data_IF_000677849256
#
_entry.id   IF_000677849256
#
_cell.length_a   1.000
_cell.length_b   1.000
_cell.length_c   1.000
_cell.angle_alpha   90.00
_cell.angle_beta   90.00
_cell.angle_gamma   90.00
#
_symmetry.space_group_name_H-M   'P 1'
#
loop_
_entity.id
_entity.type
_entity.pdbx_description
1 polymer ?
#
# COMPACT_ATOMS: atom_id res chain seq x y z
N UNK A 1 -1.95 21.47 -1.45
CA UNK A 1 -1.67 20.39 -1.73
C UNK A 1 -3.33 19.84 -2.84
N UNK A 2 -4.60 20.11 -2.73
CA UNK A 2 -5.52 19.23 -3.37
C UNK A 2 -5.02 19.49 -4.71
N UNK A 3 -4.86 20.76 -4.80
CA UNK A 3 -4.41 21.06 -6.81
C UNK A 3 -3.29 19.78 -7.14
N UNK A 4 -2.46 19.60 -5.73
CA UNK A 4 -1.35 18.49 -6.85
C UNK A 4 -1.77 17.13 -6.70
N UNK A 5 -2.91 16.99 -5.94
CA UNK A 5 -3.52 15.74 -5.74
C UNK A 5 -3.95 15.45 -7.04
N UNK A 6 -4.94 16.01 -7.45
CA UNK A 6 -5.93 16.28 -8.41
C UNK A 6 -5.08 15.95 -9.73
N UNK A 7 -4.38 16.95 -9.77
CA UNK A 7 -3.16 17.10 -11.16
C UNK A 7 -2.47 15.58 -11.18
N UNK A 8 -1.83 14.82 -10.05
CA UNK A 8 -1.43 13.89 -10.03
C UNK A 8 -2.23 12.10 -10.51
N UNK A 9 -4.07 12.59 -9.94
CA UNK A 9 -4.95 11.68 -10.13
C UNK A 9 -5.50 11.75 -11.45
N UNK A 10 -5.21 13.04 -12.61
CA UNK A 10 -6.01 13.32 -13.62
C UNK A 10 -5.09 13.16 -15.02
N UNK A 11 -3.53 13.38 -14.52
CA UNK A 11 -2.57 12.96 -15.67
C UNK A 11 -1.54 11.95 -15.36
N UNK A 12 -1.73 11.66 -14.24
CA UNK A 12 -0.53 10.16 -13.77
C UNK A 12 -1.09 9.04 -13.66
N UNK A 13 -2.27 8.91 -12.87
CA UNK A 13 -2.95 7.78 -12.19
C UNK A 13 -3.48 6.85 -13.47
N UNK A 14 -2.98 5.70 -13.74
CA UNK A 14 -3.32 4.59 -14.97
C UNK A 14 -4.85 3.77 -14.21
N UNK A 15 -5.45 4.22 -15.63
CA UNK A 15 -6.64 3.33 -15.54
C UNK A 15 -6.77 1.94 -14.62
N UNK A 16 -5.25 1.09 -14.98
CA UNK A 16 -5.15 -0.14 -14.00
C UNK A 16 -4.84 -0.16 -12.73
N UNK A 17 -4.40 1.02 -11.74
CA UNK A 17 -4.36 1.69 -10.93
C UNK A 17 -5.41 1.55 -9.96
N UNK A 18 -6.30 2.04 -10.60
CA UNK A 18 -7.82 1.94 -10.36
C UNK A 18 -8.55 0.64 -9.65
N UNK A 19 -8.11 0.01 -11.13
CA UNK A 19 -9.05 -1.61 -11.19
C UNK A 19 -7.74 -2.32 -9.92
N UNK A 20 -6.54 -2.13 -9.72
CA UNK A 20 -6.34 -2.56 -8.59
C UNK A 20 -6.33 -2.46 -7.14
N UNK A 21 -6.80 -1.17 -6.76
CA UNK A 21 -7.30 -0.72 -5.92
C UNK A 21 -8.82 -1.02 -5.78
N UNK A 22 -9.50 -1.51 -6.68
CA UNK A 22 -10.48 -2.21 -6.29
C UNK A 22 -10.65 -3.53 -6.11
N UNK A 23 -9.83 -4.56 -6.61
CA UNK A 23 -9.65 -5.58 -6.01
C UNK A 23 -9.44 -5.77 -4.64
N UNK A 24 -9.71 -4.94 -3.59
CA UNK A 24 -10.02 -4.98 -2.14
C UNK A 24 -11.46 -5.78 -1.70
N UNK A 25 -12.41 -6.20 -2.83
CA UNK A 25 -13.39 -6.69 -2.66
C UNK A 25 -13.27 -8.35 -3.39
N UNK A 26 -11.40 -9.06 -3.31
CA UNK A 26 -11.59 -9.85 -3.39
C UNK A 26 -11.81 -10.91 -2.31
N UNK A 27 -11.61 -9.67 -1.38
CA UNK A 27 -12.50 -10.57 0.51
C UNK A 27 -13.37 -11.76 0.56
N UNK A 28 -14.00 -10.64 -0.64
CA UNK A 28 -14.91 -11.85 -0.87
C UNK A 28 -14.80 -13.10 -1.28
N UNK A 29 -14.07 -13.62 -1.81
CA UNK A 29 -13.83 -14.91 -2.78
C UNK A 29 -13.27 -15.79 -1.32
N UNK A 30 -13.96 -17.22 -1.63
CA UNK A 30 -12.95 -18.35 -0.75
C UNK A 30 -12.07 -18.60 -1.28
N UNK A 31 -10.83 -19.24 -0.38
CA UNK A 31 -9.65 -20.15 -0.63
C UNK A 31 -9.30 -19.21 -1.24
N UNK A 32 -9.10 -17.71 -1.36
CA UNK A 32 -8.49 -16.80 -1.66
C UNK A 32 -6.86 -16.08 -0.72
N UNK A 33 -5.72 -16.71 -1.04
CA UNK A 33 -5.05 -15.30 0.24
C UNK A 33 -4.63 -14.03 0.14
N UNK A 34 -5.52 -13.51 1.25
CA UNK A 34 -5.63 -11.75 0.97
C UNK A 34 -4.82 -11.51 1.40
N UNK A 35 -3.66 -11.46 1.36
CA UNK A 35 -2.21 -11.15 1.18
C UNK A 35 -1.49 -10.54 0.25
N UNK A 36 -2.70 -11.31 -0.92
CA UNK A 36 -2.18 -10.95 -2.62
C UNK A 36 -3.29 -9.88 -2.72
N UNK A 37 -3.99 -8.87 -2.32
CA UNK A 37 -4.23 -7.82 -2.04
C UNK A 37 -3.71 -6.83 -2.08
N UNK A 38 -2.90 -7.03 -0.96
CA UNK A 38 -1.76 -5.84 -0.73
C UNK A 38 -0.33 -6.05 -1.90
N UNK A 39 -0.42 -6.86 -2.20
CA UNK A 39 0.55 -7.06 -4.05
C UNK A 39 -0.22 -6.10 -4.72
N UNK A 40 -1.74 -5.99 -5.00
CA UNK A 40 -1.85 -5.06 -5.69
C UNK A 40 -1.63 -3.72 -5.54
N UNK A 41 -1.93 -3.32 -4.19
CA UNK A 41 -1.93 -1.88 -3.51
C UNK A 41 -0.78 -1.39 -3.75
N UNK A 42 0.67 -2.39 -4.01
CA UNK A 42 1.96 -1.96 -4.35
C UNK A 42 2.03 -1.74 -5.89
N UNK A 43 1.62 -3.17 -6.29
CA UNK A 43 1.66 -2.89 -8.10
C UNK A 43 0.76 -1.47 -8.55
N UNK A 44 -0.18 -1.16 -7.58
CA UNK A 44 -0.75 -0.01 -8.31
C UNK A 44 0.19 1.26 -8.42
N UNK A 45 0.96 1.50 -7.28
CA UNK A 45 2.00 2.54 -7.33
C UNK A 45 3.10 2.15 -7.92
N UNK A 46 3.49 1.35 -8.46
CA UNK A 46 4.51 0.52 -9.09
C UNK A 46 3.82 1.15 -11.27
N UNK A 47 2.44 0.90 -11.20
CA UNK A 47 2.41 1.21 -12.34
C UNK A 47 2.17 2.64 -12.84
N UNK A 48 1.70 3.21 -11.48
CA UNK A 48 1.57 4.87 -11.48
C UNK A 48 2.85 5.73 -11.69
N UNK A 49 3.95 4.89 -11.35
CA UNK A 49 5.45 5.95 -11.83
C UNK A 49 5.65 4.98 -13.19
N UNK A 50 5.55 4.01 -13.40
CA UNK A 50 5.85 3.64 -14.84
C UNK A 50 4.88 4.57 -16.00
N UNK A 51 3.42 4.83 -15.64
CA UNK A 51 3.17 5.63 -16.29
C UNK A 51 3.44 6.97 -16.23
N UNK A 52 4.03 7.72 -15.22
CA UNK A 52 4.55 9.25 -15.04
C UNK A 52 5.89 9.08 -15.86
N UNK A 53 6.70 8.32 -15.98
CA UNK A 53 7.88 8.15 -16.99
C UNK A 53 7.46 8.06 -18.52
N UNK A 54 6.72 7.37 -18.81
CA UNK A 54 6.15 7.37 -20.38
C UNK A 54 5.30 8.54 -20.57
N UNK A 55 4.91 9.17 -19.66
CA UNK A 55 4.40 10.27 -19.86
C UNK A 55 5.06 11.29 -19.94
N UNK A 56 6.37 11.33 -19.43
CA UNK A 56 7.35 12.48 -19.39
C UNK A 56 7.02 13.45 -17.71
N UNK A 57 6.38 12.77 -17.33
CA UNK A 57 5.72 13.60 -15.85
C UNK A 57 6.90 14.58 -15.50
N UNK A 58 7.61 14.30 -15.16
CA UNK A 58 9.38 14.76 -14.74
C UNK A 58 9.45 16.14 -15.50
N UNK A 59 8.96 15.96 -16.41
CA UNK A 59 9.41 17.05 -17.29
C UNK A 59 8.09 17.96 -17.10
N UNK A 60 7.28 17.68 -17.47
CA UNK A 60 5.67 18.11 -17.43
C UNK A 60 5.87 19.17 -16.29
N UNK A 61 5.88 18.45 -14.96
CA UNK A 61 5.96 19.17 -13.64
C UNK A 61 7.14 20.21 -13.36
N UNK A 62 8.24 20.63 -14.04
CA UNK A 62 9.64 21.33 -14.21
C UNK A 62 9.16 22.50 -14.68
N UNK A 63 8.51 22.27 -15.60
CA UNK A 63 7.58 23.25 -16.35
C UNK A 63 6.52 24.36 -15.25
N UNK A 64 5.61 23.81 -14.82
CA UNK A 64 5.06 24.28 -13.85
C UNK A 64 5.92 24.88 -12.68
N UNK A 65 5.14 25.96 -11.90
CA UNK A 65 5.47 26.87 -10.86
C UNK A 65 5.22 25.50 -9.37
N UNK A 66 6.44 24.80 -9.80
CA UNK A 66 6.13 23.76 -8.39
C UNK A 66 7.40 23.48 -7.49
N UNK A 67 7.68 23.54 -6.51
CA UNK A 67 9.21 23.04 -6.06
C UNK A 67 9.36 21.35 -6.28
N UNK A 68 10.63 21.18 -6.41
CA UNK A 68 10.90 19.72 -6.42
C UNK A 68 10.29 18.56 -5.00
N UNK A 69 10.25 19.29 -4.01
CA UNK A 69 9.50 19.08 -3.30
C UNK A 69 7.96 18.52 -3.26
N UNK A 70 6.97 19.75 -3.56
CA UNK A 70 6.08 19.36 -3.91
C UNK A 70 5.88 18.23 -4.95
N UNK A 71 6.84 18.37 -6.35
CA UNK A 71 6.65 17.16 -6.67
C UNK A 71 6.34 15.85 -6.42
N UNK A 72 7.74 15.64 -5.62
CA UNK A 72 7.69 14.28 -4.89
C UNK A 72 6.35 14.42 -3.78
N UNK A 73 5.80 15.23 -2.95
CA UNK A 73 4.61 14.74 -2.29
C UNK A 73 3.69 14.66 -2.82
N UNK A 74 3.22 15.23 -4.40
CA UNK A 74 2.15 14.72 -5.42
C UNK A 74 2.06 13.41 -5.60
N UNK A 75 3.51 12.83 -5.70
CA UNK A 75 3.59 11.65 -6.09
C UNK A 75 3.27 10.52 -4.53
N UNK A 76 3.91 10.88 -3.34
CA UNK A 76 3.80 10.22 -2.16
C UNK A 76 1.72 10.28 -1.82
N UNK A 77 1.08 11.22 -2.39
CA UNK A 77 0.45 11.56 -1.35
C UNK A 77 -0.84 10.70 -2.70
N UNK A 78 -0.54 9.83 -3.80
CA UNK A 78 -1.33 9.50 -4.90
C UNK A 78 -1.16 7.68 -4.59
N UNK A 79 0.58 7.41 -4.14
CA UNK A 79 0.02 6.19 -3.42
C UNK A 79 -0.44 6.22 -2.33
N UNK A 80 -0.57 7.07 -1.21
CA UNK A 80 -1.10 6.78 -0.13
C UNK A 80 -2.80 6.88 -0.35
N UNK A 81 -3.61 7.99 -0.75
CA UNK A 81 -4.84 7.30 -1.43
C UNK A 81 -4.79 6.08 -2.38
N UNK A 82 -4.03 5.65 -3.13
CA UNK A 82 -4.28 4.72 -3.71
C UNK A 82 -4.58 2.98 -2.72
N UNK A 83 -3.76 3.26 -1.95
CA UNK A 83 -3.48 2.20 -0.58
C UNK A 83 -4.81 2.16 0.39
N UNK A 84 -4.50 3.54 0.75
CA UNK A 84 -5.83 3.74 1.78
C UNK A 84 -7.34 3.24 1.13
N UNK A 85 -7.58 3.93 0.20
CA UNK A 85 -8.38 4.24 -0.79
C UNK A 85 -9.07 2.11 -0.97
N UNK A 86 -8.02 1.09 -1.10
CA UNK A 86 -7.83 -0.10 -1.10
C UNK A 86 -8.57 -0.62 -0.25
N UNK A 87 -7.73 -0.44 0.85
CA UNK A 87 -8.18 -0.98 2.34
C UNK A 87 -9.37 -0.36 3.16
N UNK A 88 -10.08 1.17 2.59
CA UNK A 88 -11.48 1.68 3.10
C UNK A 88 -12.32 0.46 2.20
N UNK A 89 -11.82 0.54 1.15
CA UNK A 89 -12.77 0.01 0.02
C UNK A 89 -12.71 -1.36 0.42
N UNK A 90 -11.98 -2.27 0.76
CA UNK A 90 -12.20 -3.78 1.52
C UNK A 90 -13.03 -3.77 2.55
N UNK A 91 -13.21 -2.74 3.08
CA UNK A 91 -14.37 -3.14 4.62
C UNK A 91 -15.58 -3.57 4.55
N UNK A 92 -16.42 -2.72 3.80
CA UNK A 92 -18.21 -3.20 3.48
C UNK A 92 -18.13 -5.08 2.66
N UNK A 93 -16.70 -5.39 1.80
CA UNK A 93 -17.11 -6.66 2.06
C UNK A 93 -16.57 -7.65 2.89
N UNK A 94 -15.49 -7.05 3.77
CA UNK A 94 -15.06 -7.80 4.76
C UNK A 94 -16.17 -8.14 5.58
N UNK A 95 -16.91 -7.19 6.12
CA UNK A 95 -18.45 -7.04 6.98
C UNK A 95 -19.45 -7.61 6.44
N UNK A 96 -19.39 -7.81 5.14
CA UNK A 96 -20.24 -8.78 4.69
C UNK A 96 -20.09 -10.59 4.58
N UNK A 97 -18.79 -10.39 4.30
CA UNK A 97 -18.02 -11.66 4.65
C UNK A 97 -18.42 -12.24 6.18
N UNK A 98 -18.28 -11.63 6.88
CA UNK A 98 -18.27 -12.01 8.21
C UNK A 98 -20.17 -12.48 8.58
N UNK A 99 -20.93 -11.03 8.43
CA UNK A 99 -22.42 -11.23 8.39
C UNK A 99 -22.52 -12.77 7.54
N UNK A 100 -22.34 -13.29 6.53
CA UNK A 100 -22.74 -14.17 5.63
C UNK A 100 -22.52 -15.46 6.33
N UNK A 101 -21.25 -15.27 7.70
CA UNK A 101 -20.93 -16.63 8.53
C UNK A 101 -20.25 -17.77 7.44
N UNK A 102 -19.30 -17.24 6.61
CA UNK A 102 -18.61 -18.46 5.86
C UNK A 102 -17.54 -18.51 6.62
N UNK A 103 -17.06 -20.13 6.13
CA UNK A 103 -16.38 -20.50 7.18
C UNK A 103 -15.16 -19.50 7.02
N UNK A 104 -13.85 -20.03 8.13
CA UNK A 104 -12.67 -19.20 8.20
C UNK A 104 -11.97 -19.37 6.56
N UNK A 105 -10.81 -19.09 6.23
CA UNK A 105 -10.72 -18.60 4.77
C UNK A 105 -8.72 -20.25 4.90
N UNK A 106 -9.25 -20.74 4.69
CA UNK A 106 -8.45 -22.70 4.32
C UNK A 106 -6.84 -22.22 3.90
N UNK A 107 -6.97 -20.65 3.26
CA UNK A 107 -5.59 -20.04 2.32
C UNK A 107 -4.46 -19.45 3.54
N UNK A 108 -5.41 -18.64 4.00
CA UNK A 108 -4.28 -18.21 5.19
C UNK A 108 -5.22 -16.93 6.28
N UNK A 109 -4.82 -15.84 6.51
CA UNK A 109 -5.12 -15.02 7.65
C UNK A 109 -6.62 -14.60 7.04
N UNK A 110 -8.18 -14.39 7.51
CA UNK A 110 -8.92 -13.89 7.24
C UNK A 110 -8.67 -12.06 7.30
N UNK A 111 -9.67 -11.50 6.59
CA UNK A 111 -10.23 -9.87 6.21
C UNK A 111 -10.40 -9.38 7.92
N UNK A 112 -9.78 -9.29 8.96
CA UNK A 112 -9.84 -9.44 10.81
C UNK A 112 -9.04 -7.77 10.84
N UNK A 113 -9.58 -7.17 12.20
CA UNK A 113 -8.69 -6.16 12.55
C UNK A 113 -7.04 -6.35 12.58
N UNK A 114 -6.77 -8.07 12.81
CA UNK A 114 -5.20 -7.81 12.53
C UNK A 114 -4.41 -7.86 11.24
N UNK A 115 -5.55 -8.46 9.88
CA UNK A 115 -4.99 -8.08 8.71
C UNK A 115 -4.84 -6.54 8.26
N UNK A 116 -5.51 -5.85 8.70
CA UNK A 116 -6.19 -4.55 8.41
C UNK A 116 -4.26 -3.62 8.92
N UNK A 117 -3.73 -4.43 10.23
CA UNK A 117 -2.72 -4.12 10.91
C UNK A 117 -1.50 -4.09 10.22
N UNK A 118 -1.33 -5.38 9.57
CA UNK A 118 -0.23 -5.52 8.96
C UNK A 118 -0.18 -5.57 7.54
N UNK A 119 -1.63 -5.51 6.88
CA UNK A 119 -1.27 -4.43 5.68
C UNK A 119 -0.99 -3.34 5.81
N UNK A 120 -1.26 -2.24 6.85
CA UNK A 120 -0.93 -1.22 6.69
C UNK A 120 0.71 -1.05 7.17
N UNK A 121 1.32 -1.76 8.07
CA UNK A 121 2.88 -2.11 8.10
C UNK A 121 3.14 -2.68 6.60
N UNK A 122 2.84 -3.66 6.09
CA UNK A 122 3.31 -4.55 4.65
C UNK A 122 3.19 -2.55 3.76
N UNK A 123 2.43 -1.58 3.25
CA UNK A 123 2.70 -1.01 2.66
C UNK A 123 3.84 0.44 3.59
N UNK A 124 4.04 0.39 4.82
CA UNK A 124 4.56 1.22 5.17
C UNK A 124 5.86 1.21 4.59
N UNK A 125 6.47 -0.39 4.76
CA UNK A 125 7.43 -0.76 4.43
C UNK A 125 7.87 -0.72 2.76
N UNK A 126 7.15 -0.99 2.18
CA UNK A 126 7.07 -0.80 0.65
C UNK A 126 7.09 0.19 0.43
N UNK A 127 6.73 1.58 0.74
CA UNK A 127 6.61 2.94 0.07
C UNK A 127 7.86 3.33 1.02
N UNK A 128 8.22 3.01 2.32
CA UNK A 128 9.70 3.25 2.69
C UNK A 128 10.99 2.93 1.59
N UNK A 129 10.61 1.84 1.05
CA UNK A 129 12.31 1.09 0.70
C UNK A 129 11.23 1.87 -1.18
N UNK A 130 10.34 1.24 -1.47
CA UNK A 130 10.30 2.06 -3.08
C UNK A 130 10.51 3.04 -3.16
N UNK A 131 10.18 4.34 -2.38
CA UNK A 131 9.94 5.35 -3.20
C UNK A 131 11.37 6.18 -2.44
N UNK A 132 12.07 5.65 -1.90
CA UNK A 132 13.63 5.97 -1.53
C UNK A 132 14.69 5.46 -2.36
N UNK A 133 14.34 3.71 -2.91
CA UNK A 133 15.35 3.61 -3.41
C UNK A 133 15.05 4.08 -5.30
N UNK A 134 13.50 4.23 -5.61
CA UNK A 134 13.31 5.03 -6.72
C UNK A 134 13.98 6.76 -7.32
N UNK A 135 13.82 7.56 -6.11
CA UNK A 135 14.66 9.01 -6.14
C UNK A 135 15.85 8.70 -5.91
N UNK A 136 16.94 7.72 -5.09
CA UNK A 136 18.30 7.51 -4.78
C UNK A 136 18.80 6.83 -6.42
N UNK A 137 18.00 6.08 -7.55
CA UNK A 137 18.42 5.24 -8.35
C UNK A 137 18.67 5.63 -9.50
N UNK A 138 18.09 7.04 -9.90
CA UNK A 138 18.17 7.80 -10.97
C UNK A 138 16.78 7.06 -11.83
N UNK A 139 15.88 7.30 -10.91
CA UNK A 139 14.59 6.49 -11.65
C UNK A 139 14.73 5.16 -12.18
N UNK A 140 14.82 4.24 -11.87
CA UNK A 140 15.13 2.46 -12.04
C UNK A 140 13.77 2.15 -10.97
N UNK A 141 12.47 2.51 -12.17
CA UNK A 141 11.55 1.66 -11.70
C UNK A 141 11.12 0.56 -11.00
N UNK A 142 11.75 -0.43 -12.20
CA UNK A 142 12.12 -2.02 -11.81
C UNK A 142 12.82 -2.25 -10.91
N UNK A 143 14.11 -1.57 -10.79
CA UNK A 143 14.91 -2.05 -9.68
C UNK A 143 14.49 -1.47 -8.42
N UNK A 144 13.64 -0.46 -8.17
CA UNK A 144 13.25 -0.21 -6.95
C UNK A 144 12.36 -0.76 -6.06
N UNK A 145 11.39 -1.40 -7.54
CA UNK A 145 10.76 -2.05 -7.17
C UNK A 145 10.75 -3.55 -6.33
N UNK A 146 11.84 -4.41 -7.55
CA UNK A 146 12.22 -5.39 -7.08
C UNK A 146 12.91 -5.16 -5.47
N UNK A 147 13.46 -4.28 -5.51
CA UNK A 147 14.12 -4.01 -4.14
C UNK A 147 13.09 -3.76 -2.63
N UNK A 148 12.04 -3.16 -3.29
CA UNK A 148 11.11 -3.31 -2.58
C UNK A 148 9.93 -4.61 -2.25
N UNK A 149 9.95 -5.45 -3.34
CA UNK A 149 9.50 -6.53 -3.36
C UNK A 149 10.10 -7.48 -2.43
N UNK A 150 11.33 -7.71 -2.11
CA UNK A 150 11.69 -8.83 -1.05
C UNK A 150 11.38 -8.37 -0.05
N UNK A 151 10.76 -7.09 0.91
CA UNK A 151 10.88 -7.28 2.28
C UNK A 151 9.07 -8.04 2.35
N UNK A 152 8.48 -7.28 1.21
CA UNK A 152 6.86 -7.32 1.27
C UNK A 152 6.35 -8.13 1.34
N UNK A 153 7.28 -9.36 0.15
CA UNK A 153 7.35 -10.80 0.05
C UNK A 153 7.20 -11.38 1.41
N UNK A 154 8.33 -10.97 1.84
CA UNK A 154 8.51 -12.10 3.40
C UNK A 154 7.67 -11.31 4.52
N UNK A 155 7.17 -10.23 4.42
CA UNK A 155 5.92 -9.78 5.08
C UNK A 155 4.91 -10.52 4.96
N UNK A 156 4.35 -10.88 4.17
CA UNK A 156 3.42 -11.57 3.68
C UNK A 156 3.06 -12.86 4.06
N UNK A 157 4.34 -13.18 3.48
CA UNK A 157 4.40 -14.87 4.28
C UNK A 157 4.85 -14.95 5.92
N UNK A 158 5.09 -14.02 6.75
CA UNK A 158 4.94 -13.89 8.12
C UNK A 158 3.96 -13.51 8.14
N UNK A 159 3.03 -12.98 7.69
CA UNK A 159 1.18 -12.46 8.12
C UNK A 159 0.52 -13.84 7.88
N UNK A 160 0.65 -14.26 6.47
CA UNK A 160 -0.26 -15.64 6.22
C UNK A 160 0.11 -16.91 7.10
N UNK A 161 1.70 -16.97 7.85
CA UNK A 161 1.54 -18.06 8.85
C UNK A 161 1.48 -17.51 9.83
N UNK A 162 0.59 -16.74 10.92
CA UNK A 162 0.21 -16.37 11.89
C UNK A 162 -1.38 -17.26 11.62
N UNK A 163 -1.81 -17.55 10.96
CA UNK A 163 -3.27 -18.23 10.92
C UNK A 163 -2.62 -19.95 11.21
N UNK A 164 -1.35 -20.08 10.79
CA UNK A 164 -1.17 -21.80 11.30
C UNK A 164 -0.37 -22.00 12.30
N UNK A 165 0.13 -21.08 13.18
CA UNK A 165 0.41 -20.92 14.44
C UNK A 165 -0.59 -20.96 16.00
N UNK A 166 -0.84 -22.40 16.38
CA UNK A 166 -2.04 -22.03 17.40
C UNK A 166 -1.62 -21.22 18.51
N UNK A 167 -0.90 -20.68 18.72
CA UNK A 167 -0.71 -19.64 19.75
C UNK A 167 -1.37 -18.13 19.27
N UNK A 168 -1.29 -18.25 17.85
CA UNK A 168 -1.71 -16.89 17.29
C UNK A 168 -3.22 -17.20 16.26
N UNK A 169 -3.78 -18.26 16.63
CA UNK A 169 -5.42 -18.26 15.97
C UNK A 169 -6.10 -17.50 16.28
N UNK A 170 -6.04 -16.72 17.43
CA UNK A 170 -7.17 -15.34 18.00
C UNK A 170 -7.33 -14.34 16.86
N UNK A 171 -5.80 -14.68 16.21
CA UNK A 171 -5.40 -12.98 14.96
C UNK A 171 -6.31 -13.16 13.56
N UNK A 172 -7.01 -14.59 13.48
CA UNK A 172 -7.39 -15.37 12.65
C UNK A 172 -9.40 -15.26 12.53
N UNK A 173 -9.56 -15.31 13.81
CA UNK A 173 -11.05 -14.88 14.47
C UNK A 173 -11.74 -13.93 14.66
N UNK A 174 -13.19 -13.88 13.53
CA UNK A 174 -13.99 -12.72 13.57
C UNK A 174 -14.90 -12.40 15.01
N UNK A 175 -14.53 -13.28 16.01
CA UNK A 175 -15.30 -13.10 17.11
C UNK A 175 -15.36 -11.91 17.99
N UNK A 176 -16.55 -11.45 18.40
CA UNK A 176 -15.85 -9.60 18.88
C UNK A 176 -15.13 -9.60 19.87
N UNK A 177 -14.96 -10.32 20.51
CA UNK A 177 -13.75 -10.43 22.35
C UNK A 177 -12.34 -10.47 21.25
N UNK A 178 -12.42 -11.21 20.24
CA UNK A 178 -10.65 -11.21 19.58
C UNK A 178 -10.46 -10.06 18.93
N UNK A 179 -11.63 -9.72 18.13
CA UNK A 179 -11.26 -8.45 17.44
C UNK A 179 -10.59 -7.28 18.56
N UNK A 180 -11.14 -7.29 19.33
CA UNK A 180 -10.87 -6.17 20.43
C UNK A 180 -9.35 -6.48 21.02
N UNK A 181 -8.97 -7.61 20.74
CA UNK A 181 -7.28 -8.45 21.26
C UNK A 181 -6.50 -7.68 20.01
N UNK A 182 -7.19 -7.86 18.69
CA UNK A 182 -6.24 -7.39 17.73
C UNK A 182 -5.87 -5.90 17.32
N UNK A 183 -7.25 -4.56 18.15
CA UNK A 183 -6.63 -3.81 18.06
C UNK A 183 -4.99 -3.57 18.34
N UNK A 184 -4.33 -3.44 18.39
CA UNK A 184 -2.95 -3.09 19.38
C UNK A 184 -2.13 -3.81 17.88
N UNK A 185 -2.67 -4.35 17.04
CA UNK A 185 -1.68 -4.85 16.14
C UNK A 185 -1.77 -3.81 14.47
N UNK A 186 -3.56 -3.41 14.65
CA UNK A 186 -3.74 -2.48 13.88
C UNK A 186 -3.18 -0.60 14.24
N UNK A 187 -2.89 -0.68 15.41
CA UNK A 187 -2.44 0.76 16.32
C UNK A 187 -1.27 0.67 15.88
N UNK A 188 -0.53 -0.34 15.93
CA UNK A 188 1.13 -0.32 15.55
C UNK A 188 1.37 -0.36 14.04
N UNK A 189 0.32 -0.74 13.11
CA UNK A 189 0.06 -0.59 11.40
C UNK A 189 -0.19 0.96 11.70
N UNK A 190 -1.22 1.38 12.19
CA UNK A 190 -1.58 3.08 12.10
C UNK A 190 -0.04 3.54 12.19
N UNK A 191 0.54 3.49 13.69
CA UNK A 191 1.84 4.15 13.89
C UNK A 191 3.02 3.91 12.50
N UNK A 192 3.22 2.62 12.43
CA UNK A 192 4.25 2.64 11.12
C UNK A 192 3.87 3.02 9.99
N UNK A 193 2.95 3.47 9.84
CA UNK A 193 2.67 3.70 8.08
C UNK A 193 2.62 5.11 8.74
N UNK A 194 1.99 6.04 9.65
CA UNK A 194 2.38 7.38 9.83
C UNK A 194 3.88 7.87 10.13
N UNK A 195 4.87 6.89 10.59
CA UNK A 195 6.03 7.08 10.93
C UNK A 195 6.98 7.25 9.24
N UNK A 196 6.82 6.12 8.67
CA UNK A 196 7.23 5.85 7.62
C UNK A 196 7.47 6.12 6.56
N UNK A 197 5.90 6.34 6.25
CA UNK A 197 5.34 7.36 4.99
C UNK A 197 6.06 8.44 4.46
N UNK A 198 5.81 9.39 6.05
CA UNK A 198 6.48 11.08 6.04
C UNK A 198 7.93 10.64 6.15
N UNK A 199 8.39 9.62 6.66
CA UNK A 199 9.91 9.26 6.43
C UNK A 199 10.31 9.42 5.09
N UNK A 200 9.59 8.20 4.26
CA UNK A 200 10.00 8.17 2.68
C UNK A 200 10.08 8.97 2.03
N UNK A 201 9.22 10.20 2.53
CA UNK A 201 8.88 11.46 1.63
C UNK A 201 9.69 12.19 2.11
N UNK A 202 10.55 12.90 3.09
CA UNK A 202 11.47 13.53 3.71
C UNK A 202 12.60 12.88 2.95
N UNK A 203 13.19 11.74 2.69
CA UNK A 203 14.31 11.43 2.26
C UNK A 203 14.53 11.36 0.56
N UNK A 204 12.82 10.85 -0.12
CA UNK A 204 13.13 11.04 -1.35
C UNK A 204 12.90 12.34 -1.88
N UNK A 205 12.66 13.28 -0.90
CA UNK A 205 12.76 14.80 -1.67
C UNK A 205 14.24 15.50 -1.15
N UNK A 206 14.82 14.89 -0.33
CA UNK A 206 16.36 15.49 -0.18
C UNK A 206 17.35 14.77 -1.15
N UNK A 207 16.57 13.39 -2.07
CA UNK A 207 17.85 12.76 -3.38
C UNK A 207 16.87 13.52 -4.39
N UNK A 208 16.00 13.67 -4.77
CA UNK A 208 15.29 14.61 -5.47
C UNK A 208 15.91 15.78 -5.96
N UNK A 209 16.17 16.56 -4.86
CA UNK A 209 17.13 18.39 -5.26
C UNK A 209 18.13 17.80 -5.25
N UNK A 210 18.71 16.84 -5.15
CA UNK A 210 20.05 16.98 -5.94
C UNK A 210 20.28 16.56 -7.11
N UNK A 211 19.15 16.65 -7.85
CA UNK A 211 19.16 15.52 -9.36
C UNK A 211 18.75 17.26 -9.97
N UNK A 212 19.87 17.36 -11.24
CA UNK A 212 20.07 18.38 -12.36
C UNK A 212 19.04 18.04 -13.33
N UNK A 213 17.97 18.62 -13.42
CA UNK A 213 16.76 18.07 -14.94
C UNK A 213 17.36 19.11 -15.77
#
# INVERSE_FOLDING_TARGET
MMTLLHKEILLVAHPTSIVFALLGCLVLVPAYPYSIIFMFGCLAAYITFLNARETNDVWYTAVLPVTKRESVLGKCLLVVFFQLFQLLFSIPFAILRSALKTANNPVGLDATVAWYGFGLILYAVFDFVFLTAFYKNAYQIGKSFVLAAIPMVFLMVAMESTAYIPALVWMDSCQPEHLLMQLPILLIGILCYALLVPLAYRISAKHFEKVDL
#
